data_IF_436736074513
#
_entry.id   IF_436736074513
#
_cell.length_a   1.000
_cell.length_b   1.000
_cell.length_c   1.000
_cell.angle_alpha   90.00
_cell.angle_beta   90.00
_cell.angle_gamma   90.00
#
_symmetry.space_group_name_H-M   'P 1'
#
loop_
_entity.id
_entity.type
_entity.pdbx_description
1 polymer ?
#
# COMPACT_ATOMS: atom_id res chain seq x y z
N UNK A 1 -9.60 -10.97 -71.12
CA UNK A 1 -9.64 -9.33 -70.66
C UNK A 1 -8.16 -9.31 -70.14
N UNK A 2 -7.45 -8.73 -70.02
CA UNK A 2 -6.48 -9.02 -70.24
C UNK A 2 -5.12 -8.68 -69.47
N UNK A 3 -4.03 -9.99 -69.86
CA UNK A 3 -2.46 -9.85 -69.86
C UNK A 3 -2.13 -9.46 -68.52
N UNK A 4 -0.55 -9.61 -67.75
CA UNK A 4 0.20 -10.29 -68.65
C UNK A 4 1.45 -11.25 -68.23
N UNK A 5 2.12 -11.87 -68.94
CA UNK A 5 2.81 -13.34 -68.74
C UNK A 5 4.43 -12.74 -68.67
N UNK A 6 5.05 -13.46 -67.71
CA UNK A 6 6.51 -14.50 -68.72
C UNK A 6 7.41 -14.35 -67.33
N UNK A 7 8.58 -15.52 -67.29
CA UNK A 7 8.53 -16.83 -68.01
C UNK A 7 10.00 -17.27 -67.33
N UNK A 8 10.12 -18.38 -67.36
CA UNK A 8 11.65 -19.16 -67.57
C UNK A 8 12.90 -18.88 -66.28
N UNK A 9 13.24 -19.91 -65.45
CA UNK A 9 14.04 -21.11 -66.23
C UNK A 9 14.56 -21.57 -65.42
N UNK A 10 13.90 -23.81 -65.71
CA UNK A 10 14.61 -24.94 -65.42
C UNK A 10 15.55 -25.32 -64.18
N UNK A 11 15.30 -26.66 -64.31
CA UNK A 11 16.02 -27.50 -63.49
C UNK A 11 17.46 -27.52 -63.53
N UNK A 12 18.38 -28.37 -62.81
CA UNK A 12 19.24 -29.57 -63.31
C UNK A 12 19.60 -30.22 -62.11
N UNK A 13 19.39 -31.58 -62.03
CA UNK A 13 19.13 -32.56 -60.68
C UNK A 13 20.78 -33.37 -61.05
N UNK A 14 21.34 -33.29 -59.61
CA UNK A 14 22.37 -34.60 -60.07
C UNK A 14 22.23 -35.11 -58.40
N UNK A 15 22.33 -36.24 -57.84
CA UNK A 15 22.92 -37.05 -57.09
C UNK A 15 23.87 -37.80 -57.05
N UNK A 16 24.60 -38.58 -56.86
CA UNK A 16 24.93 -38.88 -55.15
C UNK A 16 26.29 -38.96 -54.94
N UNK A 17 26.98 -38.80 -53.69
CA UNK A 17 27.52 -39.62 -53.24
C UNK A 17 28.34 -39.50 -51.18
N UNK A 18 27.89 -40.38 -50.65
CA UNK A 18 28.07 -40.39 -48.89
C UNK A 18 29.39 -41.38 -49.14
N UNK A 19 30.73 -40.46 -48.22
CA UNK A 19 31.86 -41.48 -47.63
C UNK A 19 32.82 -40.36 -47.98
N UNK A 20 33.39 -39.60 -46.50
CA UNK A 20 33.51 -40.27 -45.03
C UNK A 20 35.03 -40.32 -44.41
N UNK A 21 35.04 -38.69 -44.02
CA UNK A 21 36.11 -38.77 -43.27
C UNK A 21 35.99 -37.79 -41.74
N UNK A 22 35.98 -38.45 -40.68
CA UNK A 22 36.07 -37.37 -39.53
C UNK A 22 37.30 -37.13 -39.22
N UNK A 23 37.30 -35.19 -38.97
CA UNK A 23 38.28 -35.04 -37.46
C UNK A 23 37.29 -34.27 -36.54
N UNK A 24 37.22 -34.78 -35.25
CA UNK A 24 37.45 -34.27 -34.14
C UNK A 24 36.95 -32.78 -34.40
N UNK A 25 35.64 -32.71 -33.81
CA UNK A 25 34.94 -31.50 -33.02
C UNK A 25 35.53 -31.50 -32.04
N UNK A 26 36.21 -30.55 -31.26
CA UNK A 26 36.21 -30.15 -29.92
C UNK A 26 34.62 -29.32 -29.59
N UNK A 27 34.40 -29.43 -28.36
CA UNK A 27 33.00 -28.91 -28.07
C UNK A 27 34.09 -27.59 -27.02
N UNK A 28 34.20 -26.72 -27.49
CA UNK A 28 34.42 -25.55 -27.36
C UNK A 28 33.22 -25.16 -26.96
N UNK A 29 32.50 -25.35 -25.89
CA UNK A 29 31.39 -24.79 -25.27
C UNK A 29 31.87 -23.51 -24.42
N UNK A 30 32.33 -22.28 -24.51
CA UNK A 30 32.09 -21.13 -24.07
C UNK A 30 30.80 -21.60 -23.78
N UNK A 31 30.53 -21.61 -22.38
CA UNK A 31 29.13 -21.55 -21.89
C UNK A 31 28.70 -20.48 -21.68
N UNK A 32 27.84 -20.07 -23.01
CA UNK A 32 26.80 -18.59 -22.72
C UNK A 32 26.77 -18.78 -21.10
N UNK A 33 27.43 -17.20 -20.59
CA UNK A 33 26.70 -16.50 -19.41
C UNK A 33 25.47 -16.35 -20.03
N UNK A 34 24.64 -16.80 -19.03
CA UNK A 34 23.14 -16.71 -18.55
C UNK A 34 23.44 -15.64 -18.30
N UNK A 35 23.35 -14.49 -18.64
CA UNK A 35 22.94 -12.64 -18.10
C UNK A 35 22.11 -13.27 -16.86
N UNK A 36 22.81 -13.39 -15.67
CA UNK A 36 22.52 -13.88 -14.41
C UNK A 36 21.15 -13.42 -14.47
N UNK A 37 19.90 -14.30 -14.14
CA UNK A 37 18.29 -13.90 -13.52
C UNK A 37 19.00 -13.14 -12.42
N UNK A 38 19.25 -12.14 -11.74
CA UNK A 38 19.96 -11.23 -10.76
C UNK A 38 18.79 -11.90 -10.09
N UNK A 39 17.87 -13.02 -9.04
CA UNK A 39 16.69 -12.40 -8.61
C UNK A 39 16.60 -11.54 -7.77
N UNK A 40 15.42 -10.83 -8.09
CA UNK A 40 15.33 -9.97 -7.32
C UNK A 40 15.34 -9.89 -5.86
N UNK A 41 15.85 -8.71 -5.22
CA UNK A 41 16.32 -9.06 -3.61
C UNK A 41 15.16 -9.10 -2.68
N UNK A 42 14.93 -9.55 -1.51
CA UNK A 42 13.79 -9.65 -0.70
C UNK A 42 13.27 -8.27 -0.32
N UNK A 43 11.86 -7.99 -0.29
CA UNK A 43 11.18 -6.90 -0.48
C UNK A 43 10.66 -6.88 0.93
N UNK A 44 11.23 -5.44 1.74
CA UNK A 44 10.36 -5.07 3.11
C UNK A 44 9.81 -3.89 2.19
N UNK A 45 8.03 -4.11 2.42
CA UNK A 45 7.35 -3.20 2.34
C UNK A 45 6.95 -2.25 3.82
N UNK A 46 7.15 -0.50 3.53
CA UNK A 46 6.95 0.55 5.02
C UNK A 46 6.36 1.30 5.18
N UNK A 47 4.92 1.44 5.88
CA UNK A 47 3.67 2.22 5.51
C UNK A 47 4.12 3.50 6.37
N UNK A 48 3.60 4.34 6.28
CA UNK A 48 3.37 5.19 6.40
C UNK A 48 2.92 5.87 7.86
N UNK A 49 2.72 7.41 8.47
CA UNK A 49 2.46 7.55 10.23
C UNK A 49 0.75 7.33 10.08
N UNK A 50 0.85 6.30 11.32
CA UNK A 50 -0.49 6.41 11.23
C UNK A 50 -0.99 4.79 10.60
N UNK A 51 -0.54 4.25 9.60
CA UNK A 51 -0.96 3.25 8.65
C UNK A 51 -0.30 1.81 9.29
N UNK A 52 -1.23 1.27 8.59
CA UNK A 52 -0.39 -0.98 8.72
C UNK A 52 -0.08 -1.54 7.40
N UNK A 53 0.44 -2.04 7.91
CA UNK A 53 0.88 -3.14 6.55
C UNK A 53 0.31 -3.45 5.73
N UNK A 54 -1.09 -3.60 5.90
CA UNK A 54 -2.07 -3.75 4.99
C UNK A 54 -2.52 -2.71 3.54
N UNK A 55 -1.79 -1.90 4.15
CA UNK A 55 -1.92 -1.05 3.00
C UNK A 55 -1.14 -1.67 1.61
N UNK A 56 -0.18 -2.24 1.80
CA UNK A 56 0.96 -2.99 0.44
C UNK A 56 0.29 -4.11 0.20
N UNK A 57 -0.71 -4.74 0.43
CA UNK A 57 -2.10 -5.58 0.08
C UNK A 57 -1.58 -5.59 -1.37
N UNK A 58 -1.91 -4.71 -2.35
CA UNK A 58 -2.08 -4.82 -3.67
C UNK A 58 -0.57 -4.72 -4.35
N UNK A 59 0.30 -3.96 -3.65
CA UNK A 59 1.94 -3.94 -4.29
C UNK A 59 2.34 -5.35 -4.14
N UNK A 60 1.87 -6.16 -2.96
CA UNK A 60 2.14 -7.36 -2.73
C UNK A 60 2.09 -8.28 -3.57
N UNK A 61 0.72 -8.08 -3.89
CA UNK A 61 -0.07 -9.02 -5.31
C UNK A 61 0.62 -8.77 -6.21
N UNK A 62 0.58 -7.71 -6.76
CA UNK A 62 1.33 -7.22 -8.13
C UNK A 62 3.16 -8.04 -8.18
N UNK A 63 3.41 -7.48 -6.97
CA UNK A 63 5.04 -8.15 -6.99
C UNK A 63 4.90 -10.01 -7.16
N UNK A 64 4.08 -10.58 -7.07
CA UNK A 64 3.51 -12.06 -6.93
C UNK A 64 3.13 -12.23 -8.09
N UNK A 65 2.27 -11.45 -8.88
CA UNK A 65 1.66 -11.46 -9.74
C UNK A 65 3.23 -11.76 -11.44
N UNK A 66 4.29 -10.76 -10.51
CA UNK A 66 5.25 -10.62 -11.76
C UNK A 66 6.36 -11.95 -11.28
N UNK A 67 6.07 -12.70 -10.63
CA UNK A 67 7.10 -13.86 -10.63
C UNK A 67 8.39 -13.77 -8.98
N UNK A 68 7.81 -12.54 -8.20
CA UNK A 68 8.51 -12.63 -7.08
C UNK A 68 8.25 -13.49 -6.07
N UNK A 69 8.52 -14.77 -5.21
CA UNK A 69 8.19 -15.23 -4.69
C UNK A 69 7.82 -14.68 -3.40
N UNK A 70 6.69 -15.11 -2.67
CA UNK A 70 6.26 -14.90 -1.34
C UNK A 70 6.61 -14.56 -0.17
N UNK A 71 7.36 -15.81 -0.05
CA UNK A 71 8.40 -15.80 1.02
C UNK A 71 9.65 -14.65 0.93
N UNK A 72 10.23 -14.02 -0.22
CA UNK A 72 10.73 -13.00 -0.38
C UNK A 72 10.27 -11.72 -0.11
N UNK A 73 9.04 -11.55 -0.05
CA UNK A 73 7.86 -10.51 -0.30
C UNK A 73 7.63 -9.92 1.63
N UNK A 74 7.73 -9.14 2.35
CA UNK A 74 7.55 -8.40 3.84
C UNK A 74 6.77 -7.52 3.68
N UNK A 75 5.92 -7.18 4.45
CA UNK A 75 5.36 -5.81 5.06
C UNK A 75 4.99 -5.63 6.51
N UNK A 76 6.57 -4.60 6.74
CA UNK A 76 6.54 -3.99 8.18
C UNK A 76 4.85 -3.22 8.73
N UNK A 77 4.76 -3.88 10.42
CA UNK A 77 3.62 -3.18 11.18
C UNK A 77 4.10 -2.51 12.10
N UNK A 78 4.73 -1.09 11.89
CA UNK A 78 5.24 -0.32 13.06
C UNK A 78 3.90 -0.34 14.42
N UNK A 79 4.70 -0.91 15.71
CA UNK A 79 3.40 -1.12 16.92
C UNK A 79 3.06 0.18 17.00
N UNK A 80 3.78 1.40 17.29
CA UNK A 80 2.88 2.56 17.33
C UNK A 80 3.40 3.57 16.51
N UNK A 81 2.07 3.52 14.74
CA UNK A 81 2.67 4.22 13.82
C UNK A 81 2.48 5.54 13.53
N UNK A 82 1.89 5.88 14.65
CA UNK A 82 2.00 7.58 14.68
C UNK A 82 3.16 8.23 15.07
N UNK A 83 3.93 9.34 14.86
CA UNK A 83 4.79 10.03 15.31
C UNK A 83 4.45 10.78 16.43
N UNK A 84 5.29 11.19 17.21
CA UNK A 84 4.96 12.20 18.57
C UNK A 84 4.91 13.45 17.88
N UNK A 85 4.17 14.52 18.54
CA UNK A 85 3.99 15.79 18.47
C UNK A 85 6.02 16.45 18.35
N UNK A 86 6.77 16.04 19.75
CA UNK A 86 8.01 16.34 19.87
C UNK A 86 8.77 15.02 20.12
N UNK A 87 9.78 14.72 19.31
CA UNK A 87 10.71 13.29 19.33
C UNK A 87 10.85 13.19 20.55
N UNK A 88 11.50 14.07 21.18
CA UNK A 88 12.49 13.79 22.27
C UNK A 88 11.57 13.83 23.54
N UNK A 89 10.31 14.21 23.53
CA UNK A 89 8.72 14.32 24.81
C UNK A 89 8.06 12.89 24.37
N UNK A 90 8.02 11.79 25.60
CA UNK A 90 7.50 10.89 25.95
C UNK A 90 5.64 11.14 25.08
N UNK A 91 5.16 10.44 24.60
CA UNK A 91 3.56 10.44 23.90
C UNK A 91 3.20 9.34 24.25
N UNK A 92 2.00 8.88 25.02
CA UNK A 92 1.59 7.27 25.15
C UNK A 92 1.07 7.11 23.55
N UNK A 93 1.11 5.70 23.15
CA UNK A 93 0.52 5.22 22.01
C UNK A 93 1.32 5.88 20.21
N UNK A 94 2.27 6.83 20.51
CA UNK A 94 2.83 7.28 19.86
C UNK A 94 4.96 6.74 19.63
N UNK A 95 5.15 6.57 18.37
CA UNK A 95 6.67 5.88 18.63
C UNK A 95 7.98 7.50 18.36
N UNK A 96 8.97 7.79 18.38
CA UNK A 96 9.83 8.41 18.02
C UNK A 96 10.34 8.09 16.60
N UNK A 97 10.99 8.68 16.21
CA UNK A 97 12.11 8.43 15.34
C UNK A 97 13.20 7.13 15.37
N UNK A 98 13.62 7.44 16.39
CA UNK A 98 14.55 5.73 17.67
C UNK A 98 13.67 5.07 17.16
N UNK A 99 11.96 4.68 17.91
CA UNK A 99 11.54 3.49 17.98
C UNK A 99 11.35 2.78 16.64
N UNK A 100 10.98 4.14 15.95
CA UNK A 100 10.95 3.65 14.23
C UNK A 100 11.82 3.12 13.33
N UNK A 101 13.11 3.48 13.39
CA UNK A 101 14.78 3.01 12.95
C UNK A 101 14.68 1.73 14.22
N UNK A 102 14.97 1.27 15.31
CA UNK A 102 14.63 0.08 15.96
C UNK A 102 13.69 -0.98 15.36
N UNK A 103 12.68 -0.85 15.24
CA UNK A 103 11.62 -1.60 14.35
C UNK A 103 12.05 -2.11 13.34
N UNK A 104 12.42 -1.08 12.17
CA UNK A 104 12.75 -1.09 10.95
C UNK A 104 13.95 -2.40 11.00
N UNK A 105 14.91 -1.79 11.72
CA UNK A 105 16.06 -2.77 11.79
C UNK A 105 15.98 -4.25 12.33
N UNK A 106 15.06 -4.53 13.08
CA UNK A 106 14.62 -6.18 13.37
C UNK A 106 13.80 -6.71 12.29
N UNK A 107 13.19 -5.87 11.73
CA UNK A 107 12.50 -6.40 10.44
C UNK A 107 13.31 -6.55 8.88
N UNK A 108 14.31 -5.85 9.19
CA UNK A 108 15.59 -5.64 8.30
C UNK A 108 15.76 -7.48 8.74
N UNK A 109 16.71 -7.54 9.44
CA UNK A 109 17.39 -8.65 10.11
C UNK A 109 16.34 -9.79 9.97
N UNK A 110 15.43 -9.87 10.26
CA UNK A 110 14.38 -11.38 10.24
C UNK A 110 13.74 -11.17 9.02
N UNK A 111 13.86 -10.62 7.73
CA UNK A 111 13.58 -10.82 6.42
C UNK A 111 14.91 -11.59 5.86
N UNK A 112 16.38 -10.70 6.17
CA UNK A 112 17.35 -11.34 5.94
C UNK A 112 17.78 -13.37 6.48
N UNK A 113 17.63 -12.83 7.65
CA UNK A 113 17.28 -14.23 7.96
C UNK A 113 16.32 -15.26 7.67
N UNK A 114 15.50 -15.21 7.01
CA UNK A 114 14.07 -16.07 6.49
C UNK A 114 14.63 -16.66 5.20
N UNK A 115 15.78 -14.94 4.56
CA UNK A 115 16.01 -15.71 2.54
C UNK A 115 17.51 -15.98 2.72
N UNK A 116 17.81 -15.93 3.20
CA UNK A 116 19.56 -16.09 3.14
C UNK A 116 20.23 -15.05 2.80
N UNK A 117 19.17 -13.58 2.35
CA UNK A 117 19.69 -12.64 1.62
C UNK A 117 20.75 -11.78 2.11
N UNK A 118 21.92 -11.28 1.79
CA UNK A 118 23.16 -10.50 2.15
C UNK A 118 22.04 -9.14 2.59
N UNK A 119 21.38 -8.33 1.30
CA UNK A 119 20.80 -6.94 1.72
C UNK A 119 19.38 -7.29 0.83
N UNK A 120 18.16 -6.90 1.82
CA UNK A 120 16.84 -6.24 1.09
C UNK A 120 17.03 -4.80 0.09
N UNK A 121 15.53 -4.99 -0.24
CA UNK A 121 14.73 -3.68 -0.92
C UNK A 121 13.99 -3.33 -0.05
N UNK A 122 14.14 -1.67 0.50
CA UNK A 122 12.88 -1.20 1.04
C UNK A 122 12.44 -0.19 0.37
N UNK A 123 10.82 -0.59 0.81
CA UNK A 123 9.90 0.35 -0.67
C UNK A 123 9.17 1.10 0.58
N UNK A 124 8.82 2.55 0.70
CA UNK A 124 8.71 3.14 1.99
C UNK A 124 7.37 4.20 1.70
N UNK A 125 6.44 4.38 2.07
CA UNK A 125 5.12 5.34 2.13
C UNK A 125 5.50 6.55 2.99
N UNK A 126 5.63 7.41 3.00
CA UNK A 126 5.16 8.80 3.82
C UNK A 126 6.11 8.75 5.06
N UNK A 127 6.03 8.87 6.21
CA UNK A 127 6.80 8.89 7.37
C UNK A 127 7.78 7.73 7.48
N UNK A 128 7.45 6.23 6.76
CA UNK A 128 8.00 5.27 6.61
C UNK A 128 9.41 5.69 5.96
N UNK A 129 9.60 6.12 4.73
CA UNK A 129 10.61 6.90 4.62
C UNK A 129 11.72 7.61 4.86
N UNK A 130 11.44 8.08 5.96
CA UNK A 130 12.27 9.08 6.92
C UNK A 130 12.58 7.46 7.78
N UNK A 131 12.05 6.55 8.18
CA UNK A 131 12.99 5.84 8.96
C UNK A 131 13.70 5.02 8.03
N UNK A 132 13.08 4.55 6.72
CA UNK A 132 14.62 3.83 6.06
C UNK A 132 15.66 4.74 6.01
N UNK A 133 15.76 6.38 5.16
CA UNK A 133 16.49 7.05 6.03
C UNK A 133 17.53 6.72 6.85
N UNK A 134 16.63 7.12 8.00
CA UNK A 134 17.67 7.30 9.23
C UNK A 134 18.28 6.03 9.77
N UNK A 135 17.69 5.02 8.85
CA UNK A 135 18.25 3.65 9.32
C UNK A 135 19.79 3.49 8.54
N UNK A 136 19.37 3.80 7.23
CA UNK A 136 20.52 3.99 6.03
C UNK A 136 21.87 4.52 6.78
N UNK A 137 21.41 5.98 6.83
CA UNK A 137 22.61 7.10 7.89
C UNK A 137 23.01 6.95 8.72
N UNK A 138 22.12 5.86 10.17
CA UNK A 138 22.89 5.41 11.02
C UNK A 138 23.50 3.81 10.70
N UNK A 139 24.25 3.73 9.61
CA UNK A 139 25.13 2.55 9.12
C UNK A 139 24.44 1.40 8.37
N UNK A 140 23.31 1.49 8.58
CA UNK A 140 22.45 0.06 7.69
C UNK A 140 22.58 0.16 6.30
N UNK A 141 23.60 0.93 5.58
CA UNK A 141 23.58 1.15 4.27
C UNK A 141 23.85 -0.61 3.54
N UNK A 142 24.83 -1.13 4.56
CA UNK A 142 25.16 -2.50 4.32
C UNK A 142 24.05 -3.53 4.31
N UNK A 143 23.33 -3.52 4.44
CA UNK A 143 21.94 -4.24 4.35
C UNK A 143 20.69 -3.98 3.71
N UNK A 144 21.03 -2.94 2.44
CA UNK A 144 20.15 -2.34 1.69
C UNK A 144 20.56 -2.40 0.52
N UNK A 145 19.98 -2.62 -0.38
CA UNK A 145 20.45 -2.66 -1.91
C UNK A 145 19.72 -1.78 -2.99
N UNK A 146 18.26 -1.45 -2.12
CA UNK A 146 17.13 -0.27 -3.03
C UNK A 146 16.63 0.28 -2.02
N UNK A 147 16.54 1.59 -1.60
CA UNK A 147 15.17 2.42 -0.70
C UNK A 147 14.61 3.25 -1.75
N UNK A 148 13.38 2.60 -1.89
CA UNK A 148 12.08 3.26 -2.89
C UNK A 148 11.58 4.05 -1.68
N UNK A 149 10.85 5.74 -2.00
CA UNK A 149 10.73 6.89 -1.05
C UNK A 149 9.38 7.27 -1.97
N UNK A 150 8.39 6.92 -1.19
CA UNK A 150 6.71 7.56 -2.12
C UNK A 150 6.36 8.54 -1.13
N UNK A 151 6.16 9.61 -1.93
CA UNK A 151 5.66 10.82 -0.85
C UNK A 151 6.10 10.91 0.36
N UNK A 152 7.70 10.30 0.54
CA UNK A 152 8.22 10.63 1.71
C UNK A 152 8.66 11.89 2.28
N UNK A 153 8.05 12.85 3.64
CA UNK A 153 8.29 14.38 3.15
C UNK A 153 10.29 14.42 3.90
N UNK A 154 10.38 14.39 2.95
CA UNK A 154 12.29 14.22 2.89
C UNK A 154 12.50 15.37 3.47
N UNK A 155 11.97 16.36 3.00
CA UNK A 155 12.25 18.23 3.29
C UNK A 155 11.26 18.40 4.56
N UNK A 156 10.33 17.77 5.19
CA UNK A 156 9.03 18.09 5.93
C UNK A 156 7.57 18.35 5.41
N UNK A 157 6.92 18.30 6.02
CA UNK A 157 6.03 18.96 5.86
C UNK A 157 5.30 20.79 6.08
N UNK A 158 6.43 21.48 6.66
CA UNK A 158 6.38 22.44 6.61
C UNK A 158 8.27 23.03 7.16
N UNK A 159 8.77 23.96 7.28
CA UNK A 159 9.75 24.27 7.87
C UNK A 159 9.92 26.00 8.48
N UNK A 160 9.55 25.40 9.53
CA UNK A 160 9.02 26.78 10.85
C UNK A 160 10.20 26.65 11.85
N UNK A 161 10.75 28.54 12.24
CA UNK A 161 11.48 28.06 13.81
C UNK A 161 10.78 27.84 14.86
N UNK A 162 9.18 27.34 14.86
CA UNK A 162 8.62 26.90 15.93
C UNK A 162 8.47 25.20 15.57
N UNK A 163 8.50 24.69 16.65
CA UNK A 163 8.26 23.33 16.66
C UNK A 163 9.06 22.14 15.99
N UNK A 164 10.68 22.99 16.56
CA UNK A 164 11.80 21.86 15.92
C UNK A 164 12.03 20.33 16.00
N UNK A 165 11.22 20.04 17.44
CA UNK A 165 11.46 18.78 17.95
C UNK A 165 10.13 17.81 16.85
N UNK A 166 9.46 18.40 16.47
CA UNK A 166 8.72 17.76 15.14
C UNK A 166 9.65 16.92 14.32
N UNK A 167 9.15 15.56 14.19
CA UNK A 167 10.20 15.17 12.60
C UNK A 167 9.66 15.65 11.74
N UNK A 168 8.83 16.23 11.37
CA UNK A 168 8.10 16.28 10.21
C UNK A 168 8.36 18.02 9.92
N UNK A 169 9.19 18.46 10.84
CA UNK A 169 9.78 20.02 10.73
C UNK A 169 11.25 20.06 9.58
N UNK A 170 11.76 20.48 8.42
CA UNK A 170 12.09 20.56 7.87
C UNK A 170 13.29 20.95 8.33
N UNK A 171 12.94 22.42 9.08
CA UNK A 171 14.40 22.72 10.16
C UNK A 171 14.81 21.66 11.51
N UNK A 172 14.11 21.25 11.52
CA UNK A 172 14.37 20.36 12.62
C UNK A 172 15.62 19.26 13.10
N UNK A 173 16.12 19.06 13.78
CA UNK A 173 17.37 18.65 13.51
C UNK A 173 17.15 17.31 13.68
N UNK A 174 16.30 16.21 13.05
CA UNK A 174 16.35 15.44 12.62
C UNK A 174 16.16 15.32 10.97
N UNK A 175 15.31 15.99 10.27
CA UNK A 175 15.78 15.92 8.90
C UNK A 175 16.81 16.96 8.22
N UNK A 176 17.30 18.19 9.04
CA UNK A 176 18.31 18.79 8.96
C UNK A 176 19.93 17.69 8.52
N UNK A 177 19.56 16.62 9.59
CA UNK A 177 20.57 15.48 9.53
C UNK A 177 20.54 14.57 8.52
N UNK A 178 19.63 14.57 8.17
CA UNK A 178 19.36 13.50 7.10
C UNK A 178 19.81 13.93 5.83
N UNK A 179 19.61 15.32 5.62
CA UNK A 179 19.59 16.03 4.52
C UNK A 179 20.96 17.00 4.64
N UNK A 180 22.02 16.29 5.36
CA UNK A 180 23.21 17.11 5.57
C UNK A 180 24.00 16.54 4.58
N UNK A 181 24.83 17.28 3.57
CA UNK A 181 25.92 17.47 3.13
C UNK A 181 25.59 17.20 1.56
N UNK A 182 26.35 17.16 0.59
CA UNK A 182 26.71 17.19 -0.68
C UNK A 182 25.44 16.04 -1.37
N UNK A 183 25.13 14.96 -0.74
CA UNK A 183 23.96 14.34 -1.45
C UNK A 183 23.13 13.80 -0.24
N UNK A 184 22.00 14.01 -0.38
CA UNK A 184 21.10 13.38 0.78
C UNK A 184 21.14 11.84 1.04
N UNK A 185 21.49 11.06 -0.15
CA UNK A 185 21.68 9.40 -0.27
C UNK A 185 22.84 9.23 0.04
N UNK A 186 23.03 7.99 0.67
CA UNK A 186 23.90 7.16 1.05
C UNK A 186 24.72 6.09 0.32
N UNK A 187 25.64 6.48 -0.47
CA UNK A 187 26.67 5.65 -1.17
C UNK A 187 26.25 4.04 -1.29
N UNK A 188 26.70 3.25 -2.04
CA UNK A 188 26.48 1.89 -2.34
C UNK A 188 24.73 1.45 -1.83
N UNK A 189 23.81 2.11 -1.90
CA UNK A 189 22.47 1.88 -2.01
C UNK A 189 21.87 2.98 -3.26
N UNK A 190 20.92 2.12 -3.97
CA UNK A 190 20.39 2.85 -5.10
C UNK A 190 19.01 3.58 -4.53
N UNK A 191 18.67 5.04 -4.58
CA UNK A 191 17.58 6.02 -4.17
C UNK A 191 17.08 5.72 -5.23
N UNK A 192 15.58 5.60 -4.79
CA UNK A 192 14.46 6.11 -5.99
C UNK A 192 12.99 6.76 -5.07
N UNK A 193 12.86 8.35 -5.15
CA UNK A 193 11.87 9.34 -4.84
C UNK A 193 10.76 9.09 -6.32
N UNK A 194 9.54 9.01 -5.47
CA UNK A 194 8.31 8.90 -6.15
C UNK A 194 7.54 9.84 -5.62
N UNK A 195 7.24 10.85 -6.77
CA UNK A 195 6.40 12.07 -5.70
C UNK A 195 4.72 12.62 -6.74
N UNK A 196 3.95 12.92 -6.30
CA UNK A 196 2.82 14.09 -6.98
C UNK A 196 3.25 14.87 -7.81
N UNK A 197 2.73 15.26 -8.49
CA UNK A 197 2.28 16.60 -9.52
C UNK A 197 1.74 17.39 -8.80
N UNK A 198 2.03 18.02 -7.49
CA UNK A 198 0.77 18.72 -6.63
C UNK A 198 -0.16 18.22 -5.88
N UNK A 199 -0.38 17.04 -6.11
CA UNK A 199 -1.50 16.49 -5.26
C UNK A 199 -1.40 15.67 -4.12
N UNK A 200 0.01 15.81 -3.50
CA UNK A 200 -0.06 15.28 -2.27
C UNK A 200 -0.35 16.33 -0.88
N UNK A 201 -1.15 16.43 -0.21
CA UNK A 201 -1.04 17.47 0.70
C UNK A 201 -0.64 17.79 1.88
N UNK A 202 0.52 16.69 2.12
CA UNK A 202 1.81 17.16 2.80
C UNK A 202 2.77 17.87 2.02
N UNK A 203 3.00 17.94 0.38
CA UNK A 203 4.26 18.71 0.17
C UNK A 203 3.50 20.13 -0.89
N UNK A 204 2.95 20.72 -0.23
CA UNK A 204 2.17 22.40 -0.64
C UNK A 204 2.34 23.29 -0.02
N UNK A 205 2.98 24.43 -0.56
CA UNK A 205 3.11 25.63 0.09
C UNK A 205 2.61 26.41 0.28
N UNK A 206 1.33 26.19 0.98
CA UNK A 206 0.31 26.72 1.98
C UNK A 206 0.30 25.36 3.16
N UNK A 207 0.18 26.44 4.29
CA UNK A 207 0.15 25.85 5.53
C UNK A 207 -1.22 24.88 5.78
N UNK A 208 -2.35 25.60 5.35
CA UNK A 208 -4.11 24.74 5.18
C UNK A 208 -3.37 23.25 6.14
N UNK A 209 -2.63 22.59 5.56
CA UNK A 209 -3.05 20.93 5.55
C UNK A 209 -2.02 20.69 6.99
N UNK A 210 -1.95 21.81 7.51
CA UNK A 210 -0.93 21.49 8.73
C UNK A 210 -1.35 22.24 10.09
N UNK A 211 -2.86 22.95 9.50
CA UNK A 211 -3.38 23.67 10.67
C UNK A 211 -3.15 25.48 10.69
N UNK A 212 -2.69 25.79 9.59
CA UNK A 212 -2.13 27.72 9.70
C UNK A 212 -2.12 27.68 8.01
N UNK A 213 -3.79 27.82 7.49
CA UNK A 213 -4.08 28.54 6.26
C UNK A 213 -3.35 30.26 6.12
N UNK A 214 -2.92 30.04 4.92
CA UNK A 214 -2.26 31.47 4.46
C UNK A 214 -1.17 31.65 4.77
N UNK A 215 0.07 30.32 5.57
CA UNK A 215 1.14 30.30 5.94
C UNK A 215 2.24 30.18 5.28
N UNK A 216 3.11 30.48 4.63
CA UNK A 216 3.87 29.74 3.93
C UNK A 216 4.86 28.11 4.65
N UNK A 217 4.29 27.11 4.22
CA UNK A 217 5.30 26.09 4.58
C UNK A 217 7.06 26.10 4.54
N UNK A 218 7.38 26.82 3.37
CA UNK A 218 8.67 26.31 2.85
C UNK A 218 8.97 25.38 2.42
N UNK A 219 7.80 23.83 2.10
CA UNK A 219 7.71 23.55 1.43
C UNK A 219 7.00 23.03 0.07
N UNK A 220 7.74 22.95 -1.27
CA UNK A 220 7.17 22.44 -2.35
C UNK A 220 6.52 21.15 -3.06
N UNK A 221 5.89 20.85 -4.26
CA UNK A 221 5.63 19.54 -4.82
C UNK A 221 6.78 18.97 -5.02
N UNK A 222 8.16 19.67 -4.95
CA UNK A 222 9.52 18.67 -4.96
C UNK A 222 10.17 18.26 -3.31
N UNK A 223 9.35 18.71 -2.61
CA UNK A 223 9.81 18.34 -0.98
C UNK A 223 10.20 16.95 -0.94
N UNK A 224 9.60 15.95 -2.19
CA UNK A 224 9.67 14.65 -1.37
C UNK A 224 10.98 14.23 -2.34
N UNK A 225 11.43 15.06 -3.38
CA UNK A 225 13.07 14.75 -3.55
C UNK A 225 13.91 14.78 -3.08
N UNK A 226 15.07 13.87 -2.96
CA UNK A 226 16.31 13.85 -2.84
C UNK A 226 17.45 14.18 -3.68
N UNK A 227 18.18 15.14 -2.90
CA UNK A 227 19.93 15.29 -3.98
C UNK A 227 20.43 14.11 -3.90
N UNK A 228 20.83 13.26 -5.51
CA UNK A 228 21.68 12.08 -5.40
C UNK A 228 20.31 10.75 -5.91
N UNK A 229 19.90 10.96 -5.33
CA UNK A 229 18.50 9.94 -6.07
C UNK A 229 17.63 10.32 -7.03
N UNK A 230 17.30 9.19 -8.18
CA UNK A 230 16.57 9.15 -9.13
C UNK A 230 15.15 9.97 -8.35
N UNK A 231 14.86 10.70 -9.32
CA UNK A 231 13.37 11.37 -8.44
C UNK A 231 12.40 11.51 -9.79
N UNK A 232 11.35 10.61 -10.10
CA UNK A 232 10.63 10.60 -10.25
C UNK A 232 8.88 11.29 -10.15
N UNK A 233 8.18 12.19 -11.16
CA UNK A 233 6.87 12.62 -10.98
C UNK A 233 5.67 11.46 -11.30
N UNK A 234 4.53 11.54 -10.87
CA UNK A 234 3.94 10.20 -11.65
C UNK A 234 2.50 11.21 -11.81
N UNK A 235 2.61 12.08 -12.39
CA UNK A 235 1.61 13.02 -12.10
C UNK A 235 0.39 13.40 -10.80
N UNK A 236 -0.90 13.20 -11.80
CA UNK A 236 -2.11 14.22 -10.66
C UNK A 236 -2.58 12.80 -9.77
N UNK A 237 -1.59 12.07 -8.92
CA UNK A 237 -1.81 11.54 -8.19
C UNK A 237 -1.47 11.56 -6.67
N UNK A 238 -2.41 11.13 -5.68
CA UNK A 238 -2.15 11.47 -4.14
C UNK A 238 -1.22 11.37 -3.53
N UNK A 239 -0.95 12.27 -2.26
CA UNK A 239 0.45 11.48 -1.43
C UNK A 239 0.13 9.68 -1.01
N UNK A 240 -1.05 8.80 -1.29
CA UNK A 240 -1.02 7.51 -1.05
C UNK A 240 -0.99 6.96 -1.86
N UNK A 241 -1.13 7.18 -2.69
CA UNK A 241 -1.23 6.81 -4.21
C UNK A 241 0.05 6.72 -5.04
N UNK A 242 1.19 7.84 -4.60
CA UNK A 242 2.28 8.18 -5.15
C UNK A 242 3.29 6.35 -5.02
N UNK A 243 2.67 5.34 -3.45
CA UNK A 243 2.98 4.58 -3.11
C UNK A 243 1.94 2.75 -3.81
N UNK A 244 0.90 3.08 -4.02
CA UNK A 244 -0.35 1.92 -3.69
C UNK A 244 -0.86 2.12 -5.39
N UNK A 245 -0.88 2.86 -5.68
CA UNK A 245 -0.91 3.36 -7.41
C UNK A 245 -0.67 2.23 -8.43
N UNK A 246 -1.42 1.67 -9.13
CA UNK A 246 -0.39 0.70 -10.56
C UNK A 246 0.42 1.36 -10.76
N UNK A 247 0.21 2.67 -11.43
CA UNK A 247 1.70 3.91 -11.58
C UNK A 247 3.16 3.60 -10.73
N UNK A 248 2.43 3.50 -9.73
CA UNK A 248 3.90 3.62 -8.28
C UNK A 248 4.25 2.08 -8.95
N UNK A 249 3.05 1.12 -8.76
CA UNK A 249 3.97 -0.34 -8.53
C UNK A 249 4.78 -0.52 -9.81
N UNK A 250 4.88 -0.05 -11.19
CA UNK A 250 5.47 0.21 -12.00
C UNK A 250 6.61 0.39 -12.00
N UNK A 251 7.35 1.86 -11.26
CA UNK A 251 8.44 2.08 -11.33
C UNK A 251 8.65 1.83 -10.73
N UNK A 252 8.33 1.05 -9.02
CA UNK A 252 9.06 0.81 -7.72
C UNK A 252 9.46 -1.01 -8.47
N UNK A 253 8.67 -1.89 -9.40
CA UNK A 253 9.15 -3.08 -9.97
C UNK A 253 10.30 -2.76 -10.89
N UNK A 254 10.43 -2.10 -11.47
CA UNK A 254 11.43 -1.46 -12.41
C UNK A 254 12.95 -1.21 -12.03
N UNK A 255 12.86 -0.20 -11.34
CA UNK A 255 13.85 -0.06 -10.48
C UNK A 255 14.45 -0.88 -9.55
N UNK A 256 13.91 -2.02 -8.71
CA UNK A 256 14.10 -2.93 -8.17
C UNK A 256 14.88 -4.21 -9.18
N UNK A 257 13.69 -4.13 -9.59
CA UNK A 257 14.21 -5.32 -10.38
C UNK A 257 14.94 -5.47 -12.22
N UNK A 258 15.19 -4.07 -12.21
CA UNK A 258 16.41 -3.41 -13.57
C UNK A 258 15.39 -3.65 -14.83
N UNK A 259 14.06 -4.41 -14.86
CA UNK A 259 13.34 -4.49 -16.05
C UNK A 259 11.79 -4.39 -15.63
N UNK A 260 11.26 -3.96 -16.91
CA UNK A 260 9.77 -3.72 -17.21
C UNK A 260 8.90 -4.57 -15.85
N UNK A 261 7.57 -4.41 -15.25
CA UNK A 261 6.94 -5.60 -14.88
C UNK A 261 6.28 -6.67 -16.44
N UNK A 262 5.66 -7.90 -16.18
CA UNK A 262 5.23 -8.24 -17.29
C UNK A 262 3.36 -8.05 -17.33
N UNK A 263 3.00 -7.80 -16.00
CA UNK A 263 1.45 -7.20 -15.41
C UNK A 263 1.41 -6.18 -14.79
N UNK A 264 0.27 -5.42 -15.15
CA UNK A 264 0.07 -4.17 -13.81
C UNK A 264 -1.09 -4.95 -13.08
N UNK A 265 -1.68 -5.41 -13.95
CA UNK A 265 -3.04 -6.36 -12.60
C UNK A 265 -2.55 -7.35 -12.18
N UNK A 266 -3.47 -7.46 -11.07
CA UNK A 266 -3.13 -8.65 -10.17
C UNK A 266 -3.55 -9.72 -10.81
N UNK A 267 -2.97 -10.72 -11.07
CA UNK A 267 -3.10 -12.29 -11.54
C UNK A 267 -3.71 -13.21 -10.95
N UNK A 268 -5.76 -13.30 -10.81
CA UNK A 268 -5.59 -14.19 -9.73
C UNK A 268 -5.58 -15.32 -9.52
N UNK A 269 -5.46 -16.41 -8.20
CA UNK A 269 -5.51 -17.78 -7.76
C UNK A 269 -6.83 -18.08 -7.70
N UNK A 270 -6.87 -19.12 -7.78
CA UNK A 270 -8.22 -19.92 -8.11
C UNK A 270 -8.97 -20.34 -6.31
N UNK A 271 -7.93 -20.29 -5.38
CA UNK A 271 -8.12 -20.64 -4.20
C UNK A 271 -7.38 -19.48 -3.27
N UNK A 272 -7.88 -19.18 -2.38
CA UNK A 272 -7.32 -17.76 -2.06
C UNK A 272 -7.43 -17.91 -0.75
N UNK A 273 -6.58 -17.60 0.30
CA UNK A 273 -6.77 -18.32 1.63
C UNK A 273 -6.08 -16.53 2.12
N UNK A 274 -7.06 -16.33 3.21
CA UNK A 274 -6.48 -14.84 3.82
C UNK A 274 -6.74 -15.23 5.70
N UNK A 275 -5.84 -14.35 6.15
CA UNK A 275 -5.18 -14.18 7.42
C UNK A 275 -4.91 -12.63 7.15
N UNK A 276 -4.84 -12.24 8.91
CA UNK A 276 -3.79 -10.90 9.43
C UNK A 276 -4.23 -10.95 10.57
N UNK A 277 -4.21 -9.43 11.04
CA UNK A 277 -4.37 -8.58 12.89
C UNK A 277 -5.63 -7.86 13.32
N UNK A 278 -6.07 -8.92 14.30
CA UNK A 278 -6.93 -7.47 14.82
C UNK A 278 -5.88 -6.30 15.57
N UNK A 279 -6.19 -5.11 15.21
CA UNK A 279 -5.26 -3.96 15.80
C UNK A 279 -6.24 -2.90 16.57
N UNK A 280 -5.53 -2.69 17.89
CA UNK A 280 -6.22 -1.66 18.58
C UNK A 280 -6.06 -0.02 18.14
N UNK A 281 -7.23 0.57 18.78
CA UNK A 281 -7.11 2.47 18.46
C UNK A 281 -7.78 2.90 20.18
N UNK A 282 -6.73 2.46 21.21
CA UNK A 282 -6.74 3.31 22.52
C UNK A 282 -6.70 4.64 22.64
N UNK A 283 -8.05 5.09 23.08
CA UNK A 283 -8.29 6.64 23.27
C UNK A 283 -8.53 7.23 22.08
N UNK A 284 -9.01 6.33 20.69
CA UNK A 284 -8.90 6.97 19.50
C UNK A 284 -7.43 7.31 18.95
N UNK A 285 -6.74 7.02 19.04
CA UNK A 285 -5.18 6.57 18.95
C UNK A 285 -4.55 5.27 18.02
N UNK A 286 -4.93 4.94 16.61
CA UNK A 286 -4.47 3.91 15.86
C UNK A 286 -3.18 3.35 16.12
N UNK A 287 -3.31 2.22 16.53
CA UNK A 287 -1.81 1.56 16.83
C UNK A 287 -1.96 -0.21 16.43
N UNK A 288 -0.42 -0.61 16.12
CA UNK A 288 -1.21 -1.88 15.10
C UNK A 288 -0.31 -2.55 16.71
N UNK A 289 -0.69 -2.58 17.84
CA UNK A 289 -0.97 -3.39 18.99
C UNK A 289 -1.84 -4.32 18.37
N UNK A 290 -1.88 -5.61 18.78
CA UNK A 290 -2.69 -6.70 18.85
C UNK A 290 -3.71 -6.82 19.59
N UNK A 291 -5.18 -7.29 19.51
CA UNK A 291 -6.39 -7.63 20.00
C UNK A 291 -6.37 -8.74 20.66
N UNK A 292 -6.06 -9.45 21.41
CA UNK A 292 -6.54 -10.41 21.71
C UNK A 292 -8.06 -11.11 21.97
N UNK A 293 -8.92 -12.15 21.43
CA UNK A 293 -9.84 -12.28 21.93
C UNK A 293 -11.27 -11.63 21.09
N UNK A 294 -10.82 -11.05 20.26
CA UNK A 294 -11.53 -10.20 18.93
C UNK A 294 -11.99 -11.09 18.54
N UNK A 295 -13.35 -11.26 18.15
CA UNK A 295 -14.49 -12.50 17.32
C UNK A 295 -14.26 -11.73 16.02
N UNK A 296 -13.83 -12.56 15.25
CA UNK A 296 -14.32 -12.18 13.68
C UNK A 296 -14.69 -13.16 12.92
N UNK A 297 -15.75 -12.51 12.03
CA UNK A 297 -16.45 -13.66 11.45
C UNK A 297 -16.46 -13.18 9.75
N UNK A 298 -16.73 -14.07 8.69
CA UNK A 298 -16.53 -14.02 7.07
C UNK A 298 -17.37 -14.50 6.66
N UNK A 299 -17.83 -13.34 6.20
CA UNK A 299 -19.62 -13.90 4.81
C UNK A 299 -18.79 -13.88 3.96
N UNK A 300 -19.48 -14.97 3.07
CA UNK A 300 -19.88 -14.59 1.54
C UNK A 300 -20.61 -13.60 1.45
N UNK A 301 -20.82 -12.83 0.20
CA UNK A 301 -21.87 -11.82 0.05
C UNK A 301 -22.37 -11.69 -1.22
N UNK A 302 -23.36 -11.41 -1.65
CA UNK A 302 -24.62 -10.83 -2.73
C UNK A 302 -23.72 -9.40 -3.55
N UNK A 303 -22.93 -9.54 -4.54
CA UNK A 303 -22.68 -8.06 -4.98
C UNK A 303 -23.22 -7.19 -4.73
N UNK A 304 -24.58 -7.48 -5.26
CA UNK A 304 -25.48 -6.30 -6.03
C UNK A 304 -26.65 -5.72 -4.56
N UNK A 305 -26.43 -6.48 -3.47
CA UNK A 305 -27.25 -6.16 -2.20
C UNK A 305 -26.61 -6.06 -1.29
N UNK A 306 -25.12 -6.84 -1.37
CA UNK A 306 -24.25 -6.66 0.32
C UNK A 306 -24.70 -8.27 1.04
N UNK A 307 -26.14 -8.85 0.62
CA UNK A 307 -26.73 -9.75 1.38
C UNK A 307 -25.83 -11.18 1.47
N UNK A 308 -25.71 -11.70 2.69
CA UNK A 308 -24.51 -13.00 3.08
C UNK A 308 -25.48 -14.38 1.76
N UNK A 309 -24.23 -14.78 1.63
CA UNK A 309 -24.69 -16.15 0.89
C UNK A 309 -24.39 -17.44 1.68
N UNK A 310 -25.33 -18.60 1.83
CA UNK A 310 -24.53 -19.01 3.02
C UNK A 310 -24.17 -19.14 4.48
N UNK A 311 -23.52 -19.92 5.15
CA UNK A 311 -22.89 -19.78 6.52
C UNK A 311 -22.05 -19.34 6.64
N UNK A 312 -21.31 -18.78 7.49
CA UNK A 312 -19.89 -18.19 7.80
C UNK A 312 -18.41 -18.92 6.89
N UNK A 313 -17.84 -18.27 6.22
CA UNK A 313 -16.94 -18.84 5.69
C UNK A 313 -15.91 -19.22 7.02
N UNK A 314 -15.55 -18.18 8.12
CA UNK A 314 -14.66 -18.44 9.01
C UNK A 314 -15.72 -17.83 10.43
N UNK A 315 -15.52 -17.93 11.63
CA UNK A 315 -16.20 -18.01 13.26
C UNK A 315 -14.80 -18.35 13.88
N UNK A 316 -14.28 -17.19 14.27
CA UNK A 316 -13.15 -17.49 15.55
C UNK A 316 -12.56 -15.96 15.74
N UNK A 317 -11.58 -16.64 16.68
CA UNK A 317 -11.32 -15.06 17.90
C UNK A 317 -9.85 -15.19 17.51
N UNK A 318 -9.46 -13.84 17.41
CA UNK A 318 -7.95 -13.31 17.78
C UNK A 318 -6.93 -13.99 18.56
N UNK A 319 -5.97 -14.58 17.93
CA UNK A 319 -4.84 -15.33 19.19
C UNK A 319 -4.14 -13.44 20.07
N UNK A 320 -3.44 -13.89 21.27
CA UNK A 320 -2.58 -13.01 21.76
C UNK A 320 -1.97 -11.84 20.83
N UNK A 321 -1.34 -12.54 19.74
CA UNK A 321 -0.58 -11.59 19.24
C UNK A 321 -1.48 -10.95 17.76
N UNK A 322 -2.59 -11.20 18.16
CA UNK A 322 -3.35 -10.36 16.98
C UNK A 322 -4.38 -11.45 15.76
N UNK A 323 -3.32 -12.51 15.70
CA UNK A 323 -3.63 -13.07 14.73
C UNK A 323 -4.71 -13.14 14.14
N UNK A 324 -5.89 -13.69 13.50
CA UNK A 324 -7.54 -14.18 12.51
C UNK A 324 -6.91 -14.91 11.77
N UNK A 325 -7.83 -15.89 10.98
CA UNK A 325 -7.45 -16.67 10.48
C UNK A 325 -6.90 -17.94 10.39
N UNK A 326 -6.68 -18.65 9.48
CA UNK A 326 -6.66 -18.50 8.00
C UNK A 326 -8.01 -19.25 7.94
N UNK A 327 -8.66 -18.30 6.78
CA UNK A 327 -10.26 -18.80 6.15
C UNK A 327 -10.04 -19.34 4.45
N UNK A 328 -10.78 -20.18 4.10
CA UNK A 328 -10.70 -20.25 2.73
C UNK A 328 -11.96 -19.68 2.04
N UNK A 329 -11.66 -18.93 0.33
CA UNK A 329 -12.30 -18.13 -0.35
C UNK A 329 -11.92 -18.01 -1.55
N UNK A 330 -12.41 -17.86 -2.46
CA UNK A 330 -12.59 -17.96 -3.80
C UNK A 330 -12.36 -16.25 -4.25
N UNK A 331 -11.52 -16.12 -5.32
CA UNK A 331 -11.03 -14.64 -5.89
C UNK A 331 -12.27 -14.03 -6.10
N UNK A 332 -13.23 -14.21 -6.91
CA UNK A 332 -14.64 -13.28 -7.78
C UNK A 332 -15.27 -12.98 -6.12
N UNK A 333 -15.77 -13.61 -5.08
CA UNK A 333 -16.47 -14.03 -3.97
C UNK A 333 -16.46 -12.32 -3.13
N UNK A 334 -17.03 -11.34 -3.03
CA UNK A 334 -16.85 -10.18 -2.38
C UNK A 334 -17.52 -10.35 -0.84
N UNK A 335 -16.59 -9.95 0.14
CA UNK A 335 -16.95 -10.65 1.73
C UNK A 335 -17.14 -9.16 1.99
N UNK A 336 -17.87 -10.12 3.54
CA UNK A 336 -18.48 -8.94 4.46
C UNK A 336 -17.48 -9.78 6.11
N UNK A 337 -16.85 -8.80 6.58
CA UNK A 337 -15.84 -9.66 7.73
C UNK A 337 -16.52 -8.68 9.11
N UNK A 338 -16.77 -9.28 9.82
CA UNK A 338 -17.83 -8.71 11.63
C UNK A 338 -16.49 -8.60 12.30
N UNK A 339 -16.36 -7.64 12.59
CA UNK A 339 -15.68 -7.65 13.85
C UNK A 339 -16.48 -6.79 14.88
N UNK A 340 -15.95 -7.74 16.12
CA UNK A 340 -16.97 -7.52 17.64
C UNK A 340 -15.51 -7.34 18.87
N UNK A 341 -15.08 -6.66 19.19
CA UNK A 341 -14.22 -6.53 20.06
C UNK A 341 -15.35 -5.50 21.95
N UNK A 342 -14.29 -5.94 22.44
CA UNK A 342 -15.09 -5.20 24.25
C UNK A 342 -14.81 -3.35 23.81
N UNK A 343 -15.84 -2.93 23.73
CA UNK A 343 -15.49 -1.19 23.91
C UNK A 343 -15.85 -0.40 22.71
N UNK A 344 -16.11 -1.34 21.60
CA UNK A 344 -16.22 -1.27 20.59
C UNK A 344 -17.25 -1.30 19.59
N UNK A 345 -17.80 -0.05 18.35
CA UNK A 345 -18.85 -0.82 17.47
C UNK A 345 -18.63 -2.04 17.06
N UNK A 346 -19.42 -2.91 16.89
CA UNK A 346 -19.44 -4.41 15.64
C UNK A 346 -19.35 -3.77 14.34
N UNK A 347 -18.14 -3.93 13.92
CA UNK A 347 -17.61 -3.63 12.62
C UNK A 347 -17.78 -4.34 11.76
N UNK A 348 -18.76 -4.49 10.20
CA UNK A 348 -19.19 -4.76 9.17
C UNK A 348 -18.39 -3.99 8.22
N UNK A 349 -17.76 -5.01 8.08
CA UNK A 349 -16.59 -4.26 6.77
C UNK A 349 -16.67 -5.24 5.37
N UNK A 350 -17.02 -4.81 4.48
CA UNK A 350 -17.62 -4.87 3.17
C UNK A 350 -16.31 -5.20 2.16
N UNK A 351 -15.59 -6.08 1.65
CA UNK A 351 -14.47 -5.90 0.62
C UNK A 351 -14.76 -6.38 -0.58
N UNK A 352 -14.10 -5.42 -1.72
CA UNK A 352 -14.20 -6.26 -3.09
C UNK A 352 -13.60 -7.16 -3.06
N UNK A 353 -13.53 -8.33 -3.88
CA UNK A 353 -13.33 -9.29 -3.89
C UNK A 353 -12.03 -9.91 -4.17
N UNK A 354 -11.18 -10.67 -3.18
CA UNK A 354 -9.63 -11.07 -2.72
C UNK A 354 -8.93 -11.73 -4.25
N UNK A 355 -7.99 -11.45 -5.32
CA UNK A 355 -7.56 -12.25 -6.21
C UNK A 355 -6.53 -13.19 -6.07
N UNK A 356 -5.54 -12.41 -4.52
CA UNK A 356 -4.88 -13.50 -4.36
C UNK A 356 -5.24 -13.69 -2.79
N UNK A 357 -3.96 -14.89 -2.29
CA UNK A 357 -4.32 -15.19 -0.88
C UNK A 357 -3.07 -14.29 -0.32
N UNK A 358 -3.63 -14.01 1.24
CA UNK A 358 -3.02 -12.90 1.84
C UNK A 358 -2.80 -13.10 2.95
N UNK A 359 -2.06 -12.71 3.81
CA UNK A 359 -1.21 -13.05 5.51
C UNK A 359 -1.56 -11.85 6.04
N UNK A 360 -1.63 -10.62 5.46
CA UNK A 360 -2.15 -8.51 5.66
C UNK A 360 -3.61 -8.42 5.66
N UNK A 361 -4.10 -9.06 6.06
CA UNK A 361 -5.27 -8.25 5.96
C UNK A 361 -5.69 -7.84 7.26
N UNK A 362 -5.52 -7.17 7.82
CA UNK A 362 -5.57 -6.68 9.25
C UNK A 362 -7.07 -5.82 8.74
N UNK A 363 -7.65 -5.81 10.25
CA UNK A 363 -8.97 -5.62 10.65
C UNK A 363 -8.59 -4.37 11.77
N UNK A 364 -9.72 -3.73 11.65
CA UNK A 364 -9.33 -2.86 13.28
C UNK A 364 -10.95 -2.04 13.27
N UNK A 365 -11.65 -2.19 14.34
CA UNK A 365 -13.10 -1.27 14.57
C UNK A 365 -13.13 0.06 14.50
N UNK A 366 -14.05 0.22 13.27
CA UNK A 366 -14.13 1.75 12.60
C UNK A 366 -15.07 2.41 13.96
N UNK A 367 -14.29 3.85 13.58
CA UNK A 367 -15.38 4.90 14.24
C UNK A 367 -15.49 5.92 13.56
N UNK A 368 -16.97 6.30 13.38
CA UNK A 368 -17.38 7.55 12.34
C UNK A 368 -16.88 9.15 13.18
N UNK A 369 -16.04 9.70 11.73
CA UNK A 369 -15.11 10.68 12.67
C UNK A 369 -16.52 12.06 13.25
N UNK A 370 -17.68 11.96 13.11
CA UNK A 370 -18.40 12.42 14.01
C UNK A 370 -19.61 11.92 14.75
N UNK A 371 -19.84 12.02 16.13
CA UNK A 371 -21.14 11.16 16.72
C UNK A 371 -22.72 11.46 15.80
N UNK A 372 -22.67 10.29 15.64
CA UNK A 372 -24.03 10.45 14.67
C UNK A 372 -25.12 10.93 15.17
N UNK A 373 -25.75 11.89 14.01
CA UNK A 373 -27.05 13.11 14.45
C UNK A 373 -28.09 12.09 15.01
N UNK A 374 -28.64 12.89 16.18
CA UNK A 374 -30.32 12.32 16.46
C UNK A 374 -30.85 11.94 16.07
N UNK A 375 -31.45 10.56 16.18
CA UNK A 375 -32.44 10.15 14.80
C UNK A 375 -31.57 9.27 13.76
N UNK A 376 -30.17 8.96 13.46
CA UNK A 376 -29.55 8.09 12.73
C UNK A 376 -29.74 6.47 13.01
N UNK A 377 -30.59 6.03 11.75
CA UNK A 377 -31.04 4.63 12.27
C UNK A 377 -29.83 3.85 11.83
N UNK A 378 -28.86 3.90 10.97
CA UNK A 378 -27.35 3.28 10.27
C UNK A 378 -26.63 4.24 10.24
N UNK A 379 -25.44 4.17 9.97
CA UNK A 379 -24.37 4.43 9.15
C UNK A 379 -23.33 3.59 8.65
N UNK A 380 -23.30 4.22 7.12
CA UNK A 380 -22.30 3.33 6.25
C UNK A 380 -21.49 4.36 6.06
N UNK A 381 -20.07 4.04 5.93
CA UNK A 381 -18.83 4.54 5.54
C UNK A 381 -18.59 4.13 4.61
N UNK A 382 -18.22 4.82 3.02
CA UNK A 382 -17.07 4.26 2.17
C UNK A 382 -15.86 5.18 2.64
N UNK A 383 -14.66 3.64 2.74
CA UNK A 383 -13.59 3.55 2.79
C UNK A 383 -12.43 3.78 1.91
N UNK A 384 -11.15 4.09 1.68
CA UNK A 384 -10.22 4.42 0.80
C UNK A 384 -8.89 4.07 1.26
N UNK A 385 -8.46 3.46 1.71
CA UNK A 385 -6.89 2.84 2.68
C UNK A 385 -6.23 3.94 1.72
N UNK A 386 -5.73 2.93 0.32
CA UNK A 386 -4.78 3.50 -0.58
C UNK A 386 -4.57 4.59 -1.20
N UNK A 387 -5.44 5.66 -0.53
CA UNK A 387 -5.47 6.66 -1.54
C UNK A 387 -6.64 7.63 -0.90
N UNK A 388 -6.87 9.12 -1.49
CA UNK A 388 -7.71 10.22 -0.89
C UNK A 388 -8.49 10.30 -2.26
N UNK A 389 -9.99 10.81 -1.95
CA UNK A 389 -10.71 11.42 -2.49
C UNK A 389 -10.57 12.72 -3.05
N UNK A 390 -10.27 12.91 -4.32
CA UNK A 390 -9.82 14.04 -5.14
C UNK A 390 -11.14 14.27 -6.21
N UNK A 391 -11.88 15.12 -5.63
CA UNK A 391 -12.98 15.87 -6.75
C UNK A 391 -12.24 17.07 -7.24
N UNK A 392 -12.40 17.48 -8.35
CA UNK A 392 -13.17 16.68 -9.21
C UNK A 392 -12.71 15.48 -10.08
N UNK A 393 -11.18 15.07 -10.19
CA UNK A 393 -10.57 14.30 -10.57
C UNK A 393 -11.19 12.97 -10.61
N UNK A 394 -11.44 12.69 -9.26
CA UNK A 394 -12.59 11.28 -9.42
C UNK A 394 -13.75 11.43 -9.10
N UNK A 395 -14.77 10.25 -9.90
CA UNK A 395 -15.79 10.14 -9.62
C UNK A 395 -16.23 9.08 -8.01
N UNK A 396 -16.94 9.67 -7.58
CA UNK A 396 -17.16 9.23 -6.02
C UNK A 396 -18.58 9.21 -5.49
N UNK A 397 -19.20 8.22 -5.91
CA UNK A 397 -20.74 7.99 -5.66
C UNK A 397 -20.87 7.57 -3.88
N UNK A 398 -21.34 8.03 -3.02
CA UNK A 398 -22.14 6.64 -1.72
C UNK A 398 -23.85 6.95 -1.64
N UNK A 399 -24.36 5.97 -1.95
CA UNK A 399 -25.99 5.86 -1.86
C UNK A 399 -26.07 6.85 -3.08
N UNK A 400 -25.28 7.10 -4.21
CA UNK A 400 -26.09 7.13 -5.57
C UNK A 400 -25.97 8.52 -5.59
N UNK A 401 -25.11 8.66 -4.50
CA UNK A 401 -25.19 10.73 -4.69
C UNK A 401 -23.49 11.14 -4.20
N UNK A 402 -22.84 12.19 -4.92
CA UNK A 402 -21.56 12.60 -4.60
C UNK A 402 -21.23 13.19 -3.01
N UNK A 403 -20.96 12.78 -2.50
CA UNK A 403 -20.49 13.19 -1.01
C UNK A 403 -20.22 14.66 -0.66
N UNK A 404 -20.55 15.16 -0.02
CA UNK A 404 -20.43 16.03 0.67
C UNK A 404 -19.64 16.91 1.53
N UNK A 405 -18.95 15.49 2.27
CA UNK A 405 -17.76 15.65 2.86
C UNK A 405 -16.24 15.72 2.53
N UNK A 406 -16.48 15.11 1.02
CA UNK A 406 -15.12 15.43 0.49
C UNK A 406 -15.04 16.93 -0.02
N UNK A 407 -13.70 16.86 0.69
CA UNK A 407 -13.62 18.90 -0.40
C UNK A 407 -12.45 18.32 -1.58
N UNK A 408 -13.01 19.61 -2.53
CA UNK A 408 -12.22 19.95 -3.74
C UNK A 408 -11.26 20.41 -3.51
N UNK A 409 -10.31 20.10 -4.96
CA UNK A 409 -8.80 20.69 -5.08
C UNK A 409 -7.83 19.56 -4.54
N UNK A 410 -6.56 19.33 -3.73
CA UNK A 410 -5.91 18.80 -3.46
C UNK A 410 -5.97 18.01 -2.34
N UNK A 411 -6.27 16.23 -2.57
CA UNK A 411 -7.51 15.31 -1.90
C UNK A 411 -6.79 14.88 -0.47
N UNK A 412 -7.37 14.88 0.50
CA UNK A 412 -7.19 15.24 1.66
C UNK A 412 -8.10 13.90 2.54
N UNK A 413 -9.45 13.37 1.88
CA UNK A 413 -10.33 12.56 2.73
C UNK A 413 -10.25 11.63 2.41
N UNK A 414 -10.52 10.32 3.14
CA UNK A 414 -10.29 8.90 2.83
C UNK A 414 -11.18 8.07 3.08
N UNK A 415 -11.84 8.97 3.55
CA UNK A 415 -13.39 8.07 4.50
C UNK A 415 -14.50 9.02 4.01
N UNK A 416 -15.34 8.60 3.49
CA UNK A 416 -16.91 9.30 3.59
C UNK A 416 -17.67 8.72 3.82
N UNK A 417 -18.71 9.68 4.67
CA UNK A 417 -20.20 9.06 5.52
C UNK A 417 -21.53 9.26 5.02
N UNK A 418 -22.10 8.26 5.26
CA UNK A 418 -24.02 8.43 4.72
C UNK A 418 -24.77 7.92 6.15
N UNK A 419 -25.54 8.76 6.69
CA UNK A 419 -26.73 8.65 7.50
C UNK A 419 -27.96 7.62 6.97
N UNK A 420 -27.96 6.79 7.50
CA UNK A 420 -29.51 6.27 7.10
C UNK A 420 -30.67 6.07 8.45
N UNK A 421 -32.17 6.66 7.93
CA UNK A 421 -32.92 7.14 8.51
C UNK A 421 -33.40 5.37 9.02
N UNK A 422 -33.79 5.56 10.24
CA UNK A 422 -34.58 4.26 11.37
C UNK A 422 -35.34 3.26 10.58
N UNK A 423 -36.41 4.07 9.66
CA UNK A 423 -36.92 2.86 8.65
C UNK A 423 -36.67 2.51 7.40
N UNK A 424 -35.23 3.02 7.13
CA UNK A 424 -34.40 2.28 6.13
C UNK A 424 -33.27 1.47 6.56
N UNK A 425 -33.49 0.95 7.87
CA UNK A 425 -32.18 0.30 8.10
C UNK A 425 -32.36 -1.51 8.02
N UNK A 426 -30.75 -1.54 7.19
CA UNK A 426 -30.97 -2.81 6.74
C UNK A 426 -31.09 -3.03 5.74
N UNK A 427 -30.83 -1.80 4.31
CA UNK A 427 -31.24 -1.93 3.11
C UNK A 427 -29.66 -1.77 2.55
N UNK A 428 -29.12 -2.07 1.34
CA UNK A 428 -28.16 -2.13 0.69
C UNK A 428 -27.97 -0.49 0.16
N UNK A 429 -26.56 -0.31 0.42
CA UNK A 429 -26.08 0.86 0.27
C UNK A 429 -24.84 0.88 -0.60
N UNK A 430 -24.65 1.18 -1.68
CA UNK A 430 -23.42 1.34 -2.47
C UNK A 430 -22.14 2.25 -2.62
N UNK A 431 -21.22 2.29 -2.61
CA UNK A 431 -20.13 2.63 -2.80
C UNK A 431 -19.69 2.99 -4.33
N UNK A 432 -19.34 3.91 -4.78
CA UNK A 432 -18.32 3.92 -6.23
C UNK A 432 -17.24 5.07 -5.75
N UNK A 433 -16.38 4.07 -6.68
CA UNK A 433 -14.88 5.33 -6.60
C UNK A 433 -14.64 4.93 -8.19
N UNK A 434 -14.71 6.04 -9.21
CA UNK A 434 -14.62 5.43 -10.54
C UNK A 434 -14.96 3.96 -11.05
N UNK A 435 -14.15 2.95 -10.98
CA UNK A 435 -14.77 1.90 -11.80
C UNK A 435 -14.65 0.67 -10.53
N UNK A 436 -14.39 0.90 -9.24
CA UNK A 436 -14.47 0.18 -8.13
C UNK A 436 -16.10 0.65 -7.41
N UNK A 437 -16.85 -0.57 -7.93
CA UNK A 437 -18.16 -0.71 -7.16
C UNK A 437 -18.09 -1.44 -5.95
N UNK A 438 -18.66 -1.23 -4.65
CA UNK A 438 -19.02 -2.10 -3.71
C UNK A 438 -20.00 -1.69 -2.94
N UNK A 439 -21.03 -2.77 -2.46
CA UNK A 439 -22.35 -2.11 -1.84
C UNK A 439 -22.25 -3.40 -0.30
N UNK A 440 -22.83 -2.29 0.68
CA UNK A 440 -22.88 -2.82 1.91
C UNK A 440 -24.22 -2.60 2.41
N UNK A 441 -24.68 -3.59 3.61
CA UNK A 441 -26.01 -3.35 4.32
C UNK A 441 -25.33 -2.46 5.23
N UNK A 442 -26.92 -1.53 5.39
CA UNK A 442 -27.18 -0.48 6.43
C UNK A 442 -27.34 -1.10 7.78
N UNK A 443 -26.23 -1.97 8.76
CA UNK A 443 -26.27 -2.09 10.44
C UNK A 443 -26.72 -1.38 11.14
N UNK A 444 -27.67 -1.53 12.20
CA UNK A 444 -28.35 0.00 13.01
C UNK A 444 -27.40 -0.04 13.79
N UNK A 445 -27.57 0.96 14.18
CA UNK A 445 -26.72 1.50 15.18
C UNK A 445 -27.18 1.25 16.71
N UNK A 446 -28.81 1.25 16.50
CA UNK A 446 -29.44 0.56 17.89
C UNK A 446 -29.07 -0.26 18.36
N UNK A 447 -28.10 -1.44 17.69
CA UNK A 447 -27.42 -2.46 17.69
C UNK A 447 -26.06 -2.20 18.30
N UNK A 448 -25.37 -1.45 18.30
CA UNK A 448 -23.86 -0.97 18.29
C UNK A 448 -22.95 -1.57 17.21
N UNK A 449 -23.52 -1.10 16.18
CA UNK A 449 -22.84 -1.99 14.99
C UNK A 449 -22.82 -0.74 13.68
N UNK A 450 -21.83 -0.78 13.27
CA UNK A 450 -21.65 0.09 11.87
C UNK A 450 -20.74 -0.64 10.73
N UNK A 451 -21.16 0.08 9.74
CA UNK A 451 -21.12 -0.86 8.20
C UNK A 451 -19.89 0.12 7.80
N UNK A 452 -18.65 -0.61 7.04
CA UNK A 452 -17.72 0.19 6.03
C UNK A 452 -17.78 -0.56 4.50
N UNK A 453 -17.99 -0.09 3.51
CA UNK A 453 -18.31 -0.40 2.70
C UNK A 453 -16.23 0.18 2.27
N UNK A 454 -15.14 -0.75 2.02
CA UNK A 454 -13.66 -0.76 1.91
C UNK A 454 -13.19 -1.09 0.61
N UNK A 455 -12.60 -0.16 0.04
CA UNK A 455 -12.44 -0.12 -1.40
C UNK A 455 -10.88 -0.60 -1.48
N UNK A 456 -10.72 -1.69 -2.49
CA UNK A 456 -8.79 -2.47 -2.32
C UNK A 456 -8.59 -1.34 -3.62
N UNK A 457 -8.54 -0.69 -4.35
CA UNK A 457 -7.57 0.44 -5.11
C UNK A 457 -6.61 -0.28 -6.04
#
# INVERSE_FOLDING_TARGET
>A
MPTTRRSLLKAFGALPLLIGAAPLSAPAQTAAISAGDTAVPPILFVHGNGDHAALWLTQIWRMESNGVPRARVAALNFTDPLARNDDGAPQPNRSSTEDQRRELGEAIAALKQRTGAAKVALVASSRGGNAVRSYIKAGGAGDVSHAVLCGTPNHGVYAWDTGLGNEFNGKGPFLSGLNQGDSEVTEGVAFLTLRSDGQDKYAQPDGRFVGKPGTPTGVTAEGPELRGASNLVLGALDHREVAFHPRAFREIYKFIAGREPSVIAITPEVAVQLSGLVTATPGGVPTNRPVEGARVEVYRVAPDSGERIGAALYDGRSRPDGRWGPVDTQSPWPLEFVLSQPGELTTHIYRSPFPRSSDVVHLRAAKPAAAPAGGAGAVVMLSRPRGYFGLPRDIVLLDGQQPTDIKSGVPTDSVSAVTIPAAEVGRAVAGLFNEERIVARAWPLSENRISVAELTG
#
